data_IF_833666049866
#
_entry.id   IF_833666049866
#
_cell.length_a   1.000
_cell.length_b   1.000
_cell.length_c   1.000
_cell.angle_alpha   90.00
_cell.angle_beta   90.00
_cell.angle_gamma   90.00
#
_symmetry.space_group_name_H-M   'P 1'
#
loop_
_entity.id
_entity.type
_entity.pdbx_description
1 polymer ?
#
# COMPACT_ATOMS: atom_id res chain seq x y z
N UNK A 1 26.84 33.46 23.78
CA UNK A 1 26.84 31.25 24.70
C UNK A 1 25.51 31.14 24.71
N UNK A 2 25.14 31.58 25.75
CA UNK A 2 23.64 30.91 26.58
C UNK A 2 22.26 30.86 25.58
N UNK A 3 22.53 31.85 24.38
CA UNK A 3 21.11 31.90 23.76
C UNK A 3 21.62 30.59 22.69
N UNK A 4 22.79 30.43 22.55
CA UNK A 4 23.13 29.61 21.17
C UNK A 4 23.12 27.90 21.76
N UNK A 5 23.03 27.65 23.39
CA UNK A 5 23.33 26.80 24.07
C UNK A 5 21.46 26.32 24.67
N UNK A 6 21.02 27.03 24.42
CA UNK A 6 19.29 27.52 24.42
C UNK A 6 18.69 26.74 23.57
N UNK A 7 19.00 27.46 22.03
CA UNK A 7 18.33 26.79 20.86
C UNK A 7 18.95 25.62 20.30
N UNK A 8 20.84 25.00 21.02
CA UNK A 8 20.53 23.64 20.70
C UNK A 8 20.11 22.63 21.58
N UNK A 9 19.77 23.01 22.81
CA UNK A 9 19.02 22.31 23.37
C UNK A 9 17.58 22.68 23.12
N UNK A 10 16.75 23.59 22.63
CA UNK A 10 15.72 23.54 22.48
C UNK A 10 14.89 22.37 21.34
N UNK A 11 16.09 22.75 20.31
CA UNK A 11 16.42 21.68 18.93
C UNK A 11 16.58 20.09 18.89
N UNK A 12 17.52 19.71 20.19
CA UNK A 12 17.56 18.08 20.59
C UNK A 12 16.54 17.71 21.84
N UNK A 13 15.56 18.65 21.85
CA UNK A 13 14.13 18.49 22.89
C UNK A 13 13.24 18.38 21.83
N UNK A 14 12.93 18.85 20.41
CA UNK A 14 12.41 18.76 19.38
C UNK A 14 12.69 17.79 18.59
N UNK A 15 13.65 17.22 18.34
CA UNK A 15 14.22 16.03 17.54
C UNK A 15 13.50 14.48 18.24
N UNK A 16 13.35 14.57 19.54
CA UNK A 16 12.69 13.84 20.37
C UNK A 16 11.32 13.25 20.16
N UNK A 17 10.93 14.15 19.76
CA UNK A 17 9.21 14.07 18.58
C UNK A 17 8.97 13.33 17.83
N UNK A 18 10.18 13.17 16.41
CA UNK A 18 9.78 12.47 15.25
C UNK A 18 9.95 11.25 15.62
N UNK A 19 8.66 10.48 16.31
CA UNK A 19 8.61 8.84 16.01
C UNK A 19 7.61 9.13 15.26
N UNK A 20 7.97 8.85 13.97
CA UNK A 20 6.84 7.94 13.10
C UNK A 20 6.11 6.77 13.64
N UNK A 21 5.17 7.04 14.43
CA UNK A 21 4.03 6.37 14.83
C UNK A 21 2.93 5.46 13.69
N UNK A 22 2.82 4.73 13.63
CA UNK A 22 2.43 2.94 12.78
C UNK A 22 0.96 2.90 13.38
N UNK A 23 1.30 3.31 14.77
CA UNK A 23 -0.18 2.98 15.25
C UNK A 23 -0.95 4.32 16.27
N UNK A 24 -2.29 4.64 16.17
CA UNK A 24 -2.76 5.71 16.89
C UNK A 24 -4.11 5.30 17.71
N UNK A 25 -3.63 5.61 18.50
CA UNK A 25 -5.15 5.47 19.98
C UNK A 25 -5.88 6.74 19.67
N UNK A 26 -7.78 6.66 19.30
CA UNK A 26 -8.43 7.32 19.84
C UNK A 26 -8.93 7.19 20.74
N UNK A 27 -9.25 7.99 21.48
CA UNK A 27 -9.96 7.98 23.12
C UNK A 27 -10.21 9.58 22.98
N UNK A 28 -11.51 9.56 23.91
CA UNK A 28 -11.81 11.25 24.54
C UNK A 28 -13.46 10.73 25.33
N UNK A 29 -13.67 12.26 25.57
CA UNK A 29 -14.53 11.93 26.15
C UNK A 29 -16.31 11.63 25.48
N UNK A 30 -16.77 10.87 26.23
CA UNK A 30 -17.57 9.67 25.74
C UNK A 30 -17.16 8.64 24.87
N UNK A 31 -16.23 8.30 24.98
CA UNK A 31 -15.42 7.14 24.39
C UNK A 31 -15.82 5.95 25.41
N UNK A 32 -16.06 4.99 25.53
CA UNK A 32 -16.01 4.03 26.35
C UNK A 32 -14.61 2.91 26.17
N UNK A 33 -14.46 2.76 24.96
CA UNK A 33 -13.42 2.03 24.96
C UNK A 33 -12.69 2.54 23.34
N UNK A 34 -11.43 3.03 23.39
CA UNK A 34 -10.55 3.20 22.92
C UNK A 34 -10.72 2.51 21.14
N UNK A 35 -10.88 3.46 19.82
CA UNK A 35 -10.16 2.65 18.92
C UNK A 35 -9.02 3.08 18.33
N UNK A 36 -8.72 2.44 17.13
CA UNK A 36 -6.79 2.59 16.88
C UNK A 36 -6.89 2.46 15.20
N UNK A 37 -5.88 2.94 15.07
CA UNK A 37 -5.79 3.37 13.63
C UNK A 37 -4.09 2.53 12.98
N UNK A 38 -4.21 1.42 12.06
CA UNK A 38 -2.88 1.41 11.83
C UNK A 38 -2.33 1.92 10.56
N UNK A 39 -1.49 2.28 10.34
CA UNK A 39 -0.82 2.71 9.12
C UNK A 39 0.07 1.31 8.67
N UNK A 40 -0.55 0.66 7.89
CA UNK A 40 0.10 -0.65 6.88
C UNK A 40 0.53 -0.08 5.34
N UNK A 41 1.84 -1.19 4.98
CA UNK A 41 2.10 -1.49 3.80
C UNK A 41 1.81 -2.22 3.19
N UNK A 42 1.26 -3.05 2.00
CA UNK A 42 1.17 -3.74 1.51
C UNK A 42 2.31 -4.93 1.31
N UNK A 43 3.55 -4.85 1.37
CA UNK A 43 5.02 -4.73 0.77
C UNK A 43 5.78 -5.44 2.31
N UNK A 44 5.25 -5.05 3.38
CA UNK A 44 5.41 -5.42 5.14
C UNK A 44 4.56 -6.93 5.20
N UNK A 45 5.95 -7.40 5.24
CA UNK A 45 5.28 -8.75 5.91
C UNK A 45 4.73 -8.91 7.33
N UNK A 46 3.74 -9.49 7.52
CA UNK A 46 3.30 -9.83 8.96
C UNK A 46 4.34 -10.37 10.05
N UNK A 47 5.70 -10.67 10.53
CA UNK A 47 6.14 -10.96 10.85
C UNK A 47 6.70 -9.71 11.71
N UNK A 48 6.53 -8.11 11.06
CA UNK A 48 6.69 -7.12 11.30
C UNK A 48 5.54 -6.34 12.47
N UNK A 49 4.53 -7.27 12.70
CA UNK A 49 3.22 -6.82 13.85
C UNK A 49 4.20 -6.67 15.10
N UNK A 50 5.17 -7.75 15.65
CA UNK A 50 5.85 -7.76 17.25
C UNK A 50 6.47 -6.74 17.13
N UNK A 51 7.04 -5.79 16.17
CA UNK A 51 8.05 -4.81 15.95
C UNK A 51 6.95 -3.71 16.34
N UNK A 52 5.80 -3.76 16.10
CA UNK A 52 4.82 -2.23 16.18
C UNK A 52 4.39 -2.44 17.84
N UNK A 53 4.99 -1.18 18.55
CA UNK A 53 4.21 -0.84 20.11
C UNK A 53 3.66 -0.97 20.42
N UNK A 54 2.71 -2.05 21.30
CA UNK A 54 1.32 -1.83 21.78
C UNK A 54 0.46 -2.33 20.72
N UNK A 55 0.65 -2.99 19.22
CA UNK A 55 -0.04 -3.28 18.05
C UNK A 55 -1.01 -4.76 18.79
N UNK A 56 -0.40 -5.50 19.46
CA UNK A 56 -0.72 -6.73 20.22
C UNK A 56 -2.44 -6.32 21.20
N UNK A 57 -1.91 -5.56 22.40
CA UNK A 57 -2.65 -5.13 22.94
C UNK A 57 -3.49 -4.22 22.60
N UNK A 58 -3.65 -3.50 21.86
CA UNK A 58 -4.59 -2.88 20.99
C UNK A 58 -5.36 -3.84 20.32
N UNK A 59 -4.93 -4.68 19.83
CA UNK A 59 -6.08 -5.52 18.98
C UNK A 59 -6.46 -6.73 20.27
N UNK A 60 -6.50 -6.92 21.62
CA UNK A 60 -6.80 -7.27 22.50
C UNK A 60 -8.18 -6.51 23.28
N UNK A 61 -8.00 -5.38 22.62
CA UNK A 61 -8.29 -4.42 23.37
C UNK A 61 -9.81 -4.18 22.52
N UNK A 62 -10.30 -4.16 20.96
CA UNK A 62 -11.01 -3.88 20.77
C UNK A 62 -12.07 -5.25 19.99
N UNK A 63 -13.14 -4.60 19.50
CA UNK A 63 -14.22 -5.35 19.51
C UNK A 63 -14.10 -5.90 18.05
N UNK A 64 -13.43 -5.13 16.62
CA UNK A 64 -13.81 -5.40 15.35
C UNK A 64 -12.41 -4.92 14.88
N UNK A 65 -11.70 -5.50 13.60
CA UNK A 65 -10.93 -5.41 12.73
C UNK A 65 -11.46 -4.88 11.52
N UNK A 66 -11.49 -3.88 11.29
CA UNK A 66 -11.90 -3.25 10.36
C UNK A 66 -10.64 -2.85 8.71
N UNK A 67 -10.61 -3.15 7.54
CA UNK A 67 -9.00 -3.58 6.63
C UNK A 67 -10.38 -2.59 5.39
N UNK A 68 -8.97 -1.46 4.68
CA UNK A 68 -9.48 -1.20 3.77
C UNK A 68 -9.95 -1.89 2.46
N UNK A 69 -9.88 -3.32 2.48
CA UNK A 69 -10.51 -4.25 2.09
C UNK A 69 -10.75 -5.54 2.33
N UNK A 70 -11.69 -6.44 2.61
CA UNK A 70 -12.32 -7.69 3.19
C UNK A 70 -10.98 -8.56 2.53
N UNK A 71 -9.66 -8.49 2.88
CA UNK A 71 -8.62 -9.57 2.22
C UNK A 71 -9.06 -11.03 2.50
N UNK A 72 -9.72 -11.24 3.14
CA UNK A 72 -9.91 -13.01 3.10
C UNK A 72 -11.06 -13.33 2.34
N UNK A 73 -12.24 -12.66 1.70
CA UNK A 73 -13.14 -12.85 0.65
C UNK A 73 -12.70 -12.67 -0.79
N UNK A 74 -11.44 -12.08 -0.89
CA UNK A 74 -10.79 -11.47 -2.35
C UNK A 74 -10.71 -12.64 -3.14
N UNK A 75 -10.60 -13.81 -2.73
CA UNK A 75 -10.55 -15.08 -3.29
C UNK A 75 -11.92 -15.33 -3.53
N UNK A 76 -12.91 -14.97 -3.07
CA UNK A 76 -13.76 -15.77 -3.38
C UNK A 76 -14.92 -14.47 -4.37
N UNK A 77 -14.13 -14.01 -5.06
CA UNK A 77 -15.10 -12.57 -5.89
C UNK A 77 -15.88 -13.64 -7.38
N UNK A 78 -16.70 -13.00 -7.25
CA UNK A 78 -17.79 -14.04 -8.29
C UNK A 78 -16.97 -13.16 -9.52
N UNK A 79 -17.37 -13.92 -10.76
CA UNK A 79 -16.96 -13.78 -12.17
C UNK A 79 -17.45 -12.33 -12.49
N UNK A 80 -18.35 -11.59 -12.04
CA UNK A 80 -19.08 -10.34 -12.29
C UNK A 80 -18.29 -9.55 -11.85
N UNK A 81 -17.94 -9.58 -10.58
CA UNK A 81 -16.77 -8.70 -9.47
C UNK A 81 -15.16 -8.58 -10.48
N UNK A 82 -14.85 -9.79 -11.05
CA UNK A 82 -13.86 -10.02 -11.87
C UNK A 82 -13.70 -9.36 -13.26
N UNK A 83 -14.68 -9.51 -13.69
CA UNK A 83 -15.51 -8.65 -15.19
C UNK A 83 -15.24 -7.30 -14.53
N UNK A 84 -15.88 -6.57 -13.73
CA UNK A 84 -16.31 -5.40 -13.12
C UNK A 84 -14.45 -4.81 -13.01
N UNK A 85 -13.98 -5.30 -12.07
CA UNK A 85 -12.54 -5.09 -11.80
C UNK A 85 -11.62 -4.82 -13.32
N UNK A 86 -11.36 -5.56 -14.51
CA UNK A 86 -11.21 -5.64 -15.45
C UNK A 86 -11.56 -4.77 -16.34
N UNK A 87 -12.80 -4.64 -16.80
CA UNK A 87 -13.25 -3.71 -17.18
C UNK A 87 -12.86 -2.00 -16.65
N UNK A 88 -12.70 -1.81 -15.52
CA UNK A 88 -11.37 -0.82 -14.52
C UNK A 88 -10.53 -0.42 -14.74
N UNK A 89 -9.45 -1.36 -15.47
CA UNK A 89 -8.33 -1.21 -15.90
C UNK A 89 -8.27 -1.06 -17.08
N UNK A 90 -9.27 -0.84 -17.70
CA UNK A 90 -9.28 -1.29 -19.07
C UNK A 90 -9.82 0.57 -19.74
N UNK A 91 -9.09 1.01 -21.19
CA UNK A 91 -8.99 2.37 -21.51
C UNK A 91 -11.04 2.01 -22.62
N UNK A 92 -11.50 3.23 -22.12
CA UNK A 92 -12.80 3.60 -23.07
C UNK A 92 -12.48 2.96 -24.21
N UNK A 93 -13.81 2.43 -24.76
CA UNK A 93 -13.46 1.28 -26.47
C UNK A 93 -13.29 2.47 -27.46
N UNK A 94 -13.37 3.30 -27.34
CA UNK A 94 -12.95 4.37 -28.38
C UNK A 94 -11.46 5.19 -28.22
N UNK A 95 -10.96 4.77 -27.30
CA UNK A 95 -9.42 5.42 -26.69
C UNK A 95 -8.74 4.42 -26.77
N UNK A 96 -7.07 4.31 -26.89
CA UNK A 96 -6.04 2.93 -26.78
C UNK A 96 -4.98 4.48 -26.18
N UNK A 97 -4.46 3.54 -25.03
CA UNK A 97 -3.37 4.27 -24.63
C UNK A 97 -2.28 5.01 -25.48
N UNK A 98 -2.25 4.16 -26.47
CA UNK A 98 -0.89 4.94 -27.57
C UNK A 98 -1.26 5.94 -27.77
N UNK A 99 -2.59 6.53 -28.18
CA UNK A 99 -3.14 7.34 -28.50
C UNK A 99 -2.92 9.37 -27.44
N UNK A 100 -2.80 8.78 -26.49
CA UNK A 100 -2.69 9.41 -25.27
C UNK A 100 -0.68 9.81 -25.73
N UNK A 101 0.12 9.50 -26.26
CA UNK A 101 1.41 9.92 -26.42
C UNK A 101 1.82 10.31 -27.38
N UNK A 102 3.17 10.92 -28.29
CA UNK A 102 3.78 11.09 -29.36
C UNK A 102 4.36 10.23 -29.77
N UNK A 103 4.93 10.22 -30.55
CA UNK A 103 6.41 9.27 -31.40
C UNK A 103 7.41 9.42 -29.97
N UNK A 104 7.96 9.70 -29.87
CA UNK A 104 9.46 10.17 -28.93
C UNK A 104 9.01 9.49 -27.44
N UNK A 105 7.43 9.67 -27.00
CA UNK A 105 7.30 9.10 -25.63
C UNK A 105 6.71 7.84 -25.85
N UNK A 106 6.54 7.11 -26.74
CA UNK A 106 6.06 5.89 -27.11
C UNK A 106 7.38 5.16 -27.09
N UNK A 107 8.41 5.60 -27.63
CA UNK A 107 9.33 4.75 -28.32
C UNK A 107 9.85 5.05 -26.60
N UNK A 108 10.25 5.76 -25.84
CA UNK A 108 10.57 5.99 -24.73
C UNK A 108 10.35 4.88 -23.59
N UNK A 109 8.80 4.86 -23.29
CA UNK A 109 8.12 4.15 -22.85
C UNK A 109 8.11 2.68 -23.27
N UNK A 110 8.40 2.17 -24.49
CA UNK A 110 8.49 1.09 -25.04
C UNK A 110 9.96 0.47 -24.34
N UNK A 111 10.70 1.56 -24.49
CA UNK A 111 12.03 1.12 -24.47
C UNK A 111 12.28 0.84 -22.83
N UNK A 112 11.90 1.41 -22.03
CA UNK A 112 11.17 1.24 -20.71
C UNK A 112 10.75 -0.25 -19.89
N UNK A 113 9.31 -0.38 -20.46
CA UNK A 113 8.75 -1.49 -20.53
C UNK A 113 9.75 -2.73 -20.69
N UNK A 114 10.16 -2.83 -22.37
CA UNK A 114 10.98 -4.00 -22.30
C UNK A 114 11.83 -4.13 -21.59
N UNK A 115 12.98 -2.96 -21.14
CA UNK A 115 13.99 -3.52 -19.84
C UNK A 115 12.97 -3.98 -18.38
N UNK A 116 12.28 -3.30 -18.71
CA UNK A 116 11.72 -3.55 -16.73
C UNK A 116 10.97 -4.97 -16.57
N UNK A 117 9.83 -4.85 -17.04
CA UNK A 117 8.31 -5.85 -17.30
C UNK A 117 8.72 -7.06 -18.23
N UNK A 118 9.72 -6.89 -19.40
CA UNK A 118 9.77 -8.01 -20.79
C UNK A 118 8.60 -7.98 -21.77
N UNK A 119 8.16 -6.67 -21.81
CA UNK A 119 7.10 -6.17 -22.42
C UNK A 119 6.77 -5.16 -23.52
N UNK A 120 6.45 -5.32 -24.50
CA UNK A 120 6.39 -4.12 -25.60
C UNK A 120 5.07 -3.40 -25.59
N UNK A 121 4.86 -2.28 -25.48
CA UNK A 121 4.14 -1.08 -24.92
C UNK A 121 2.60 -1.56 -25.83
N UNK A 122 2.79 -2.12 -26.95
CA UNK A 122 2.09 -1.93 -27.84
C UNK A 122 0.40 -3.74 -27.19
N UNK A 123 1.73 -4.31 -26.09
CA UNK A 123 0.55 -5.69 -24.95
C UNK A 123 -0.43 -4.69 -24.50
N UNK A 124 -0.22 -3.37 -24.06
CA UNK A 124 -0.66 -2.45 -23.12
C UNK A 124 -1.96 -1.57 -23.25
N UNK A 125 -1.73 -1.28 -24.87
CA UNK A 125 -2.53 -0.61 -25.84
C UNK A 125 -3.91 -0.56 -25.11
N UNK A 126 -5.01 -1.48 -24.67
CA UNK A 126 -6.01 -1.09 -24.36
C UNK A 126 -6.29 -0.77 -22.67
N UNK A 127 -5.11 -0.74 -22.28
CA UNK A 127 -5.13 -1.14 -20.63
C UNK A 127 -5.15 0.52 -20.44
N UNK A 128 -5.41 1.18 -19.24
CA UNK A 128 -5.40 2.97 -18.59
C UNK A 128 -3.65 2.99 -17.88
N UNK A 129 -3.25 4.17 -17.93
CA UNK A 129 -2.04 4.29 -17.60
C UNK A 129 -1.37 3.79 -15.89
N UNK A 130 -2.41 4.00 -15.30
CA UNK A 130 -2.59 3.11 -14.05
C UNK A 130 -2.25 1.95 -13.73
N UNK A 131 -2.90 1.20 -14.75
CA UNK A 131 -2.53 -0.03 -14.96
C UNK A 131 -1.24 -0.54 -15.25
N UNK A 132 -0.76 0.35 -15.78
CA UNK A 132 0.69 0.37 -16.34
C UNK A 132 1.59 0.60 -15.03
N UNK A 133 1.11 1.68 -14.36
CA UNK A 133 2.28 1.86 -13.51
C UNK A 133 2.25 0.69 -12.13
N UNK A 134 1.37 0.33 -12.02
CA UNK A 134 1.16 -0.88 -11.03
C UNK A 134 1.83 -2.28 -11.42
N UNK A 135 1.72 -2.26 -12.90
CA UNK A 135 2.03 -3.17 -13.21
C UNK A 135 3.79 -3.37 -12.92
N UNK A 136 4.39 -1.84 -13.54
CA UNK A 136 6.19 -1.72 -13.32
C UNK A 136 6.25 -1.73 -11.58
N UNK A 137 5.22 -0.52 -11.24
CA UNK A 137 6.03 -0.91 -9.61
C UNK A 137 5.92 -2.64 -8.80
N UNK A 138 4.89 -3.48 -9.19
CA UNK A 138 4.71 -4.96 -8.94
C UNK A 138 6.19 -5.68 -9.40
N UNK A 139 6.63 -5.36 -10.26
CA UNK A 139 8.08 -5.92 -10.86
C UNK A 139 9.13 -5.43 -10.09
N UNK A 140 9.26 -4.01 -10.45
CA UNK A 140 10.34 -3.39 -9.31
C UNK A 140 10.13 -4.36 -7.85
N UNK A 141 9.45 -4.05 -7.10
CA UNK A 141 8.82 -4.83 -5.91
C UNK A 141 9.08 -6.27 -5.96
N UNK A 142 9.05 -7.03 -6.55
CA UNK A 142 9.46 -8.47 -7.33
C UNK A 142 10.67 -8.54 -6.72
N UNK A 143 11.43 -7.92 -7.81
CA UNK A 143 12.73 -7.90 -7.99
C UNK A 143 13.63 -6.98 -6.51
N UNK A 144 13.20 -6.19 -5.83
CA UNK A 144 13.79 -6.21 -4.20
C UNK A 144 13.30 -6.98 -3.62
N UNK A 145 11.98 -7.59 -3.28
CA UNK A 145 11.69 -8.29 -2.40
C UNK A 145 11.06 -9.71 -3.17
N UNK A 146 11.71 -10.51 -3.02
CA UNK A 146 11.67 -11.57 -4.21
C UNK A 146 10.50 -12.32 -3.84
N UNK A 147 10.32 -12.71 -2.32
CA UNK A 147 8.72 -13.44 -1.53
C UNK A 147 8.05 -12.73 -1.75
N UNK A 148 7.75 -11.22 -2.09
CA UNK A 148 6.51 -10.55 -2.23
C UNK A 148 5.48 -11.37 -2.10
N UNK A 149 5.27 -12.16 -3.22
CA UNK A 149 4.29 -12.96 -4.04
C UNK A 149 3.39 -13.80 -2.91
N UNK A 150 4.24 -14.46 -2.16
CA UNK A 150 4.07 -15.49 -0.88
C UNK A 150 3.69 -14.91 0.12
N UNK A 151 4.32 -13.87 0.83
CA UNK A 151 4.20 -13.06 2.25
C UNK A 151 2.45 -12.45 2.52
N UNK A 152 1.78 -12.88 3.41
CA UNK A 152 0.95 -12.63 4.12
C UNK A 152 1.64 -11.20 5.03
N UNK A 153 0.98 -9.68 4.14
CA UNK A 153 0.76 -8.95 4.68
C UNK A 153 0.41 -8.46 5.72
N UNK A 154 0.56 -7.62 6.43
CA UNK A 154 0.22 -6.90 8.27
C UNK A 154 -1.38 -7.24 7.77
N UNK A 155 -2.05 -6.50 6.81
CA UNK A 155 -3.44 -6.20 6.66
C UNK A 155 -4.34 -7.51 6.90
N UNK A 156 -3.84 -8.70 5.56
CA UNK A 156 -4.38 -9.74 5.78
C UNK A 156 -4.13 -10.79 6.91
N UNK A 157 -2.93 -10.91 7.40
CA UNK A 157 -2.92 -10.85 9.07
C UNK A 157 -3.73 -10.58 10.08
N UNK A 158 -3.80 -9.19 10.03
CA UNK A 158 -4.94 -8.94 11.19
C UNK A 158 -6.33 -9.24 10.89
N UNK A 159 -6.69 -9.23 10.12
CA UNK A 159 -8.48 -9.67 9.08
C UNK A 159 -8.00 -11.10 9.68
N UNK A 160 -6.97 -12.16 9.13
CA UNK A 160 -7.88 -13.59 9.56
C UNK A 160 -7.21 -13.75 11.47
N UNK A 161 -6.34 -13.11 12.25
CA UNK A 161 -6.36 -13.37 13.30
C UNK A 161 -7.66 -12.55 13.96
N UNK A 162 -8.69 -11.77 13.58
CA UNK A 162 -9.68 -11.49 14.07
C UNK A 162 -11.10 -12.32 13.62
N UNK A 163 -10.52 -13.26 13.00
CA UNK A 163 -11.60 -14.32 12.67
C UNK A 163 -11.40 -15.90 13.18
N UNK A 164 -10.08 -16.06 13.84
CA UNK A 164 -9.79 -17.36 14.88
C UNK A 164 -10.38 -16.50 16.07
#
# INVERSE_FOLDING_TARGET
>A
MRRLFAIIVFVLLAAQSANAQLLWKISGRGIEKPSYILGTHHAVPFTYCDSIPGLMEAFEEVDYVIGEFDMVKMGEMTPVQMQNMQKMMMMPADTTLLSLFNVEEKELLDAYLKETVEAELQMFSAMKPMTIMVTVQNRILMDIIPDIASMTGIAKYMQTLALS
#
